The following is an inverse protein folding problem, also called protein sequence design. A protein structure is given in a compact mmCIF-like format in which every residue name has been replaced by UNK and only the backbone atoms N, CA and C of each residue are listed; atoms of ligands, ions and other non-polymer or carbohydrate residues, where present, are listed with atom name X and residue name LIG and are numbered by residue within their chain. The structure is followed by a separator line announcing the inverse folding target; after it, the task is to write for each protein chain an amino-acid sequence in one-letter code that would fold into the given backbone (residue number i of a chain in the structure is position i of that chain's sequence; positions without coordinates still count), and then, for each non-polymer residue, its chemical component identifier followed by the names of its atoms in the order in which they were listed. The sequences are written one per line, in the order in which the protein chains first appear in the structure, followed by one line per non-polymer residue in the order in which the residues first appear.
data_IF_778431167358
#
_entry.id   IF_778431167358
#
_cell.length_a   1.000
_cell.length_b   1.000
_cell.length_c   1.000
_cell.angle_alpha   90.00
_cell.angle_beta   90.00
_cell.angle_gamma   90.00
#
_symmetry.space_group_name_H-M   'P 1'
#
loop_
_entity.id
_entity.type
_entity.pdbx_description
1 polymer ?
#
# COMPACT_ATOMS: atom_id res chain seq x y z
N UNK A 1 19.82 -31.95 -7.33
CA UNK A 1 21.08 -30.53 -7.23
C UNK A 1 20.27 -30.01 -7.61
N UNK A 2 19.37 -28.65 -7.24
CA UNK A 2 19.31 -27.81 -7.80
C UNK A 2 19.46 -26.38 -8.20
N UNK A 3 19.52 -26.03 -9.24
CA UNK A 3 20.55 -24.66 -9.79
C UNK A 3 19.96 -23.03 -9.49
N UNK A 4 19.40 -22.96 -8.28
CA UNK A 4 18.58 -22.19 -7.97
C UNK A 4 18.75 -21.02 -6.47
N UNK A 5 20.20 -21.05 -6.07
CA UNK A 5 20.67 -20.20 -5.03
C UNK A 5 21.47 -19.17 -5.44
N UNK A 6 20.39 -18.33 -5.00
CA UNK A 6 21.02 -16.64 -4.66
C UNK A 6 21.57 -15.87 -6.32
N UNK A 7 20.57 -15.31 -7.20
CA UNK A 7 21.28 -14.11 -7.77
C UNK A 7 21.44 -12.92 -6.87
N UNK A 8 22.70 -12.60 -5.67
CA UNK A 8 22.37 -11.20 -4.88
C UNK A 8 22.85 -9.98 -6.05
N UNK A 9 22.24 -9.19 -4.95
CA UNK A 9 22.42 -7.41 -5.63
C UNK A 9 23.79 -7.27 -6.27
N UNK A 10 24.91 -7.82 -5.65
CA UNK A 10 25.95 -7.89 -6.42
C UNK A 10 26.28 -8.40 -7.91
N UNK A 11 25.46 -9.41 -7.73
CA UNK A 11 25.50 -9.94 -9.35
C UNK A 11 25.16 -9.21 -10.67
N UNK A 12 24.02 -8.95 -9.85
CA UNK A 12 23.40 -7.75 -11.11
C UNK A 12 23.64 -6.06 -11.70
N UNK A 13 25.02 -5.41 -10.44
CA UNK A 13 25.59 -4.75 -10.59
C UNK A 13 26.89 -4.44 -11.80
N UNK A 14 27.28 -6.11 -11.65
CA UNK A 14 28.44 -6.19 -12.25
C UNK A 14 28.36 -6.56 -14.30
N UNK A 15 26.86 -7.01 -14.34
CA UNK A 15 25.99 -7.08 -15.50
C UNK A 15 25.91 -5.78 -16.43
N UNK A 16 25.69 -4.32 -15.47
CA UNK A 16 25.21 -3.49 -16.03
C UNK A 16 26.59 -2.58 -16.31
N UNK A 17 28.00 -2.92 -15.80
CA UNK A 17 29.20 -2.24 -16.24
C UNK A 17 30.07 -3.25 -17.05
N UNK A 18 29.36 -2.83 -18.49
CA UNK A 18 30.07 -3.37 -19.18
C UNK A 18 30.53 -2.07 -20.67
N UNK A 19 31.66 -1.36 -21.09
CA UNK A 19 32.13 -0.51 -21.06
C UNK A 19 31.98 -0.99 -22.82
N UNK A 20 31.22 0.07 -23.74
CA UNK A 20 30.99 -0.12 -24.80
C UNK A 20 32.05 0.18 -25.40
N UNK A 21 33.51 -0.68 -26.00
CA UNK A 21 34.39 -0.65 -27.36
C UNK A 21 34.37 -1.01 -28.26
N UNK A 22 33.73 0.30 -29.53
CA UNK A 22 33.13 0.06 -30.95
C UNK A 22 33.40 -0.92 -31.16
N UNK A 23 32.72 -1.51 -32.02
CA UNK A 23 32.09 -3.06 -33.08
C UNK A 23 30.69 -2.97 -33.60
N UNK A 24 30.78 -2.46 -35.35
CA UNK A 24 29.36 -2.40 -35.96
C UNK A 24 29.42 -4.20 -35.51
N UNK A 25 28.67 -4.68 -34.45
CA UNK A 25 27.96 -6.12 -34.92
C UNK A 25 26.42 -6.19 -34.69
N UNK A 26 26.15 -6.75 -36.04
CA UNK A 26 24.34 -6.89 -35.87
C UNK A 26 24.01 -7.82 -34.96
N UNK A 27 23.48 -6.83 -33.95
CA UNK A 27 23.30 -8.06 -32.89
C UNK A 27 21.33 -8.13 -32.93
N UNK A 28 21.64 -9.25 -33.65
CA UNK A 28 20.12 -10.13 -33.54
C UNK A 28 19.09 -9.64 -32.68
N UNK A 29 17.85 -9.52 -32.91
CA UNK A 29 17.38 -8.49 -31.77
C UNK A 29 16.36 -10.38 -31.32
N UNK A 30 17.28 -11.17 -30.70
CA UNK A 30 16.68 -12.11 -29.52
C UNK A 30 17.41 -12.63 -28.52
N UNK A 31 17.28 -11.03 -27.43
CA UNK A 31 18.10 -11.11 -26.40
C UNK A 31 17.26 -11.73 -25.39
N UNK A 32 16.72 -12.72 -24.83
CA UNK A 32 15.76 -13.50 -24.00
C UNK A 32 15.96 -13.22 -22.30
N UNK A 33 17.01 -11.97 -22.23
CA UNK A 33 16.87 -11.41 -21.41
C UNK A 33 15.98 -10.28 -21.19
N UNK A 34 15.31 -9.73 -21.91
CA UNK A 34 14.25 -8.38 -21.92
C UNK A 34 12.49 -9.26 -22.35
N UNK A 35 13.02 -10.18 -22.14
CA UNK A 35 11.70 -10.95 -22.09
C UNK A 35 10.69 -12.17 -21.22
N UNK A 36 11.38 -11.42 -19.69
CA UNK A 36 10.93 -11.63 -18.38
C UNK A 36 10.26 -10.40 -17.31
N UNK A 37 9.76 -9.87 -18.21
CA UNK A 37 8.83 -8.98 -17.02
C UNK A 37 7.57 -9.97 -17.51
N UNK A 38 7.26 -10.91 -16.49
CA UNK A 38 6.30 -11.50 -15.82
C UNK A 38 4.98 -10.14 -15.47
N UNK A 39 4.24 -10.18 -16.45
CA UNK A 39 3.00 -9.55 -16.34
C UNK A 39 2.39 -9.99 -14.84
N UNK A 40 2.70 -9.54 -13.51
CA UNK A 40 2.15 -9.37 -12.68
C UNK A 40 0.60 -8.84 -12.44
N UNK A 41 -0.32 -9.76 -12.81
CA UNK A 41 -1.70 -9.60 -12.74
C UNK A 41 -1.72 -8.42 -11.47
N UNK A 42 -2.23 -7.08 -11.59
CA UNK A 42 -2.29 -6.21 -10.36
C UNK A 42 -3.19 -6.64 -9.51
N UNK A 43 -2.81 -6.90 -8.29
CA UNK A 43 -3.76 -7.05 -7.00
C UNK A 43 -4.84 -5.60 -6.38
N UNK A 44 -6.19 -5.58 -6.26
CA UNK A 44 -6.83 -4.67 -5.56
C UNK A 44 -6.60 -4.79 -4.27
N UNK A 45 -6.40 -3.30 -3.47
CA UNK A 45 -6.21 -3.02 -2.31
C UNK A 45 -7.29 -1.74 -2.42
N UNK A 46 -7.86 -2.25 -0.16
CA UNK A 46 -8.52 -0.84 -0.13
C UNK A 46 -7.66 0.20 0.57
N UNK A 47 -7.28 1.20 0.51
CA UNK A 47 -6.72 2.34 1.35
C UNK A 47 -7.49 2.47 2.60
N UNK A 48 -7.32 3.26 3.60
CA UNK A 48 -7.85 3.55 4.57
C UNK A 48 -6.95 4.65 4.96
N UNK A 49 -7.26 5.88 5.23
CA UNK A 49 -6.54 6.63 5.60
C UNK A 49 -6.68 8.05 6.05
N UNK A 50 -6.41 8.41 6.96
CA UNK A 50 -6.99 9.80 7.88
C UNK A 50 -7.22 10.98 7.20
N UNK A 51 -6.38 11.44 6.33
CA UNK A 51 -6.79 12.39 5.65
C UNK A 51 -5.80 12.14 4.15
N UNK A 52 -6.56 13.11 3.22
CA UNK A 52 -5.51 13.23 1.76
C UNK A 52 -5.59 14.20 1.09
N UNK A 53 -4.12 15.26 1.44
CA UNK A 53 -3.61 16.42 0.94
C UNK A 53 -2.38 16.54 0.27
N UNK A 54 -2.35 17.36 -0.70
CA UNK A 54 -0.79 16.96 -1.07
C UNK A 54 0.14 17.35 -0.28
N UNK A 55 1.12 15.98 -0.74
CA UNK A 55 2.34 15.72 0.05
C UNK A 55 2.01 15.07 1.21
N UNK A 56 0.75 14.94 1.61
CA UNK A 56 0.28 13.86 2.64
C UNK A 56 1.11 12.70 2.47
N UNK A 57 1.73 11.78 3.64
CA UNK A 57 1.88 10.62 3.57
C UNK A 57 0.68 9.79 2.29
N UNK A 58 -0.10 9.56 2.64
CA UNK A 58 -1.52 9.17 1.85
C UNK A 58 -0.79 9.77 0.39
N UNK A 59 -0.76 11.09 0.33
CA UNK A 59 -0.52 11.02 -1.74
C UNK A 59 0.58 10.60 -1.98
N UNK A 60 1.76 10.40 -1.00
CA UNK A 60 3.10 9.83 -1.48
C UNK A 60 2.83 8.09 -1.72
N UNK A 61 1.68 7.72 -1.50
CA UNK A 61 1.86 6.37 -1.34
C UNK A 61 0.75 5.91 -2.73
N UNK A 62 -0.96 6.58 -2.15
CA UNK A 62 -1.84 6.63 -3.14
C UNK A 62 -1.49 7.24 -4.59
N UNK A 63 -0.83 8.40 -4.82
CA UNK A 63 -0.63 9.18 -5.85
C UNK A 63 0.27 8.29 -7.02
N UNK A 64 1.21 6.88 -6.15
CA UNK A 64 1.78 5.73 -7.02
C UNK A 64 0.95 5.05 -7.64
N UNK A 65 0.15 4.62 -6.46
CA UNK A 65 -1.20 3.92 -7.49
C UNK A 65 -1.85 4.72 -8.52
N UNK A 66 -2.47 5.55 -8.46
CA UNK A 66 -2.83 6.46 -9.36
C UNK A 66 -2.15 6.41 -10.76
N UNK A 67 -1.51 7.41 -10.53
CA UNK A 67 -0.30 8.61 -11.54
C UNK A 67 1.06 7.55 -12.12
N UNK A 68 1.49 6.40 -11.26
CA UNK A 68 2.52 5.48 -11.70
C UNK A 68 3.80 6.59 -10.54
N UNK A 69 5.12 5.43 -10.83
CA UNK A 69 6.25 6.07 -10.15
C UNK A 69 6.58 7.36 -10.50
N UNK A 70 6.36 8.29 -11.87
CA UNK A 70 6.85 9.07 -12.40
C UNK A 70 5.76 10.25 -12.22
N UNK A 71 4.21 9.85 -11.62
CA UNK A 71 3.08 10.94 -11.82
C UNK A 71 2.58 10.84 -13.03
N UNK A 72 2.89 10.44 -14.04
CA UNK A 72 3.04 10.64 -15.66
C UNK A 72 1.81 9.65 -16.28
N UNK A 73 0.92 9.05 -15.57
CA UNK A 73 0.47 7.44 -15.90
C UNK A 73 1.07 6.47 -16.72
N UNK A 74 2.32 6.62 -15.95
CA UNK A 74 3.46 5.36 -16.78
C UNK A 74 3.09 4.58 -15.95
N UNK A 75 4.20 3.14 -15.54
CA UNK A 75 4.50 1.91 -14.93
C UNK A 75 4.56 2.46 -13.49
N UNK A 76 3.35 1.37 -13.14
CA UNK A 76 3.30 1.83 -11.08
C UNK A 76 3.18 0.61 -10.20
N UNK A 77 3.35 0.39 -9.13
CA UNK A 77 3.62 -0.99 -8.84
C UNK A 77 2.32 -1.67 -9.39
N UNK A 78 2.24 -2.88 -9.10
CA UNK A 78 1.41 -4.34 -9.61
C UNK A 78 0.35 -4.19 -8.55
N UNK A 79 -0.38 -3.09 -8.33
CA UNK A 79 -1.57 -2.89 -7.41
C UNK A 79 -2.61 -1.70 -7.98
N UNK A 80 -3.74 -2.11 -7.87
CA UNK A 80 -4.90 -1.16 -7.94
C UNK A 80 -5.56 -0.80 -6.93
N UNK A 81 -6.17 0.44 -6.78
CA UNK A 81 -6.42 1.44 -5.38
C UNK A 81 -8.26 0.71 -6.43
N UNK A 82 -8.88 0.21 -5.17
CA UNK A 82 -10.57 -0.57 -5.22
C UNK A 82 -10.97 0.48 -4.61
N UNK A 83 -10.64 0.81 -3.54
CA UNK A 83 -11.77 1.95 -2.83
C UNK A 83 -11.04 2.84 -1.64
N UNK A 84 -11.12 3.92 -1.36
CA UNK A 84 -11.00 4.55 -0.03
C UNK A 84 -11.71 5.11 1.11
N UNK A 85 -11.52 4.83 1.95
CA UNK A 85 -12.04 5.55 3.24
C UNK A 85 -11.06 6.32 4.05
N UNK A 86 -11.68 7.67 4.14
CA UNK A 86 -10.73 9.30 4.09
C UNK A 86 -11.88 9.45 5.85
N UNK A 87 -11.10 9.25 6.98
CA UNK A 87 -11.25 9.95 8.55
C UNK A 87 -11.61 11.36 8.14
N UNK A 88 -11.21 12.07 7.48
CA UNK A 88 -11.13 13.90 7.71
C UNK A 88 -10.94 14.30 6.45
N UNK A 89 -11.44 15.22 6.19
CA UNK A 89 -11.92 16.41 4.57
C UNK A 89 -11.32 17.73 4.94
N UNK A 90 -9.69 17.92 5.58
CA UNK A 90 -9.69 19.19 5.61
C UNK A 90 -9.80 20.54 4.39
N UNK A 91 -9.58 21.39 4.75
CA UNK A 91 -9.82 22.69 3.37
C UNK A 91 -8.33 22.51 2.45
N UNK A 92 -8.09 22.01 2.62
CA UNK A 92 -6.59 21.52 1.37
C UNK A 92 -7.06 19.84 0.84
N UNK A 93 -8.27 19.61 1.23
CA UNK A 93 -8.18 18.01 0.68
C UNK A 93 -8.24 17.82 -0.78
N UNK A 94 -7.31 16.79 -1.08
CA UNK A 94 -7.18 16.47 -2.49
C UNK A 94 -8.32 14.82 -2.59
N UNK A 95 -8.65 14.28 -1.45
CA UNK A 95 -8.90 12.52 -1.93
C UNK A 95 -10.18 12.67 -2.78
N UNK A 96 -11.46 14.06 -2.78
CA UNK A 96 -12.65 13.66 -3.59
C UNK A 96 -12.14 13.99 -4.68
N UNK A 97 -11.10 15.12 -5.26
CA UNK A 97 -10.88 15.32 -6.29
C UNK A 97 -10.13 14.10 -7.50
N UNK A 98 -8.94 13.61 -6.23
CA UNK A 98 -8.61 12.52 -6.99
C UNK A 98 -9.49 10.74 -7.19
N UNK A 99 -9.75 11.20 -6.27
CA UNK A 99 -11.31 9.78 -6.65
C UNK A 99 -11.79 9.52 -7.55
N UNK A 100 -12.61 10.90 -7.88
CA UNK A 100 -13.38 11.48 -8.93
C UNK A 100 -12.31 11.39 -10.43
N UNK A 101 -11.18 11.83 -10.88
CA UNK A 101 -10.37 11.64 -11.70
C UNK A 101 -9.97 10.20 -11.44
N UNK A 102 -10.12 9.63 -10.73
CA UNK A 102 -9.87 7.79 -11.47
C UNK A 102 -11.02 6.76 -10.97
N UNK A 103 -12.29 7.41 -10.90
CA UNK A 103 -13.19 6.51 -10.44
C UNK A 103 -12.79 5.12 -9.38
N UNK A 104 -12.10 6.07 -8.45
CA UNK A 104 -12.16 5.18 -7.38
C UNK A 104 -13.10 5.58 -6.31
N UNK A 105 -14.03 4.66 -5.38
CA UNK A 105 -15.00 4.84 -5.01
C UNK A 105 -14.88 5.36 -3.53
N UNK A 106 -15.46 5.92 -2.96
CA UNK A 106 -14.79 6.24 -1.13
C UNK A 106 -15.78 5.81 -0.55
N UNK A 107 -15.98 5.84 0.52
CA UNK A 107 -17.14 4.92 1.67
C UNK A 107 -17.05 5.62 2.79
N UNK A 108 -17.87 5.24 3.54
CA UNK A 108 -18.09 5.92 4.95
C UNK A 108 -17.62 5.21 6.01
N UNK A 109 -17.59 3.87 5.95
CA UNK A 109 -16.75 3.21 6.74
C UNK A 109 -15.73 2.15 6.33
N UNK A 110 -14.73 2.08 7.28
CA UNK A 110 -13.57 0.99 6.73
C UNK A 110 -14.13 -0.53 6.19
N UNK A 111 -14.96 -1.01 7.11
CA UNK A 111 -15.80 -2.20 6.48
C UNK A 111 -16.37 -2.10 4.64
N UNK A 112 -16.89 -1.32 4.84
CA UNK A 112 -17.69 -0.97 3.34
C UNK A 112 -16.64 -0.36 1.90
N UNK A 113 -15.42 0.10 2.52
CA UNK A 113 -14.31 0.05 1.88
C UNK A 113 -13.63 -0.97 1.25
N UNK A 114 -13.91 -2.01 2.37
CA UNK A 114 -12.79 -3.53 2.07
C UNK A 114 -14.07 -4.19 1.81
N UNK A 115 -15.58 -3.90 1.56
CA UNK A 115 -16.24 -5.08 1.08
C UNK A 115 -16.75 -4.28 -0.52
N UNK A 116 -16.18 -2.82 -0.68
CA UNK A 116 -16.74 -2.13 -1.94
C UNK A 116 -18.20 -2.33 -2.10
N UNK A 117 -19.00 -1.88 -0.49
CA UNK A 117 -20.18 -1.96 -0.73
C UNK A 117 -20.65 -3.63 -0.13
N UNK A 118 -20.44 -4.26 -0.65
CA UNK A 118 -21.25 -5.69 -0.79
C UNK A 118 -20.82 -6.26 0.90
N UNK A 119 -21.06 -8.01 1.28
CA UNK A 119 -21.39 -8.98 2.06
C UNK A 119 -20.49 -9.75 2.31
N UNK A 120 -19.00 -9.13 1.43
CA UNK A 120 -18.06 -10.09 1.53
C UNK A 120 -16.69 -9.07 1.19
N UNK A 121 -15.50 -9.52 1.63
CA UNK A 121 -14.04 -8.71 1.83
C UNK A 121 -13.88 -9.00 0.29
N UNK A 122 -13.79 -7.74 -0.45
CA UNK A 122 -13.71 -7.58 -1.76
C UNK A 122 -12.00 -7.11 -2.39
N UNK A 123 -11.17 -7.10 -1.51
CA UNK A 123 -9.85 -6.54 -2.39
C UNK A 123 -8.75 -7.62 -1.64
N UNK A 124 -7.86 -7.55 -2.42
CA UNK A 124 -6.43 -8.37 -2.25
C UNK A 124 -5.58 -7.83 -1.03
N UNK A 125 -5.52 -7.41 -0.31
CA UNK A 125 -5.13 -5.82 0.50
C UNK A 125 -5.66 -4.90 1.24
N UNK A 126 -4.66 -4.43 2.14
CA UNK A 126 -5.29 -2.87 2.92
C UNK A 126 -3.84 -2.09 3.06
N UNK A 127 -4.38 -0.76 2.86
CA UNK A 127 -3.26 0.31 3.11
C UNK A 127 -3.47 1.05 4.06
N UNK A 128 -3.31 0.95 5.11
CA UNK A 128 -3.66 1.73 6.48
C UNK A 128 -2.71 2.83 6.31
N UNK A 129 -3.05 4.07 6.31
CA UNK A 129 -2.21 5.10 6.30
C UNK A 129 -2.71 6.16 7.68
N UNK A 130 -2.49 5.78 9.30
CA UNK A 130 -2.49 6.81 9.82
C UNK A 130 -1.94 7.94 10.27
N UNK A 131 -1.93 8.79 9.49
CA UNK A 131 -1.07 9.97 9.67
C UNK A 131 -1.84 11.65 9.36
N UNK A 132 -1.00 12.63 9.71
CA UNK A 132 -1.69 13.83 9.88
C UNK A 132 -3.22 13.75 10.55
N UNK A 133 -3.88 15.08 10.14
CA UNK A 133 -5.56 15.05 10.43
C UNK A 133 -5.57 15.69 12.25
N UNK A 134 -6.90 16.09 11.96
CA UNK A 134 -7.08 16.57 13.92
C UNK A 134 -6.73 15.48 14.78
N UNK A 135 -6.35 15.04 15.63
CA UNK A 135 -6.24 13.95 16.40
C UNK A 135 -5.69 14.82 18.51
N UNK A 136 -6.20 14.45 18.83
CA UNK A 136 -5.78 14.76 20.33
C UNK A 136 -3.94 14.54 20.49
N UNK A 137 -3.42 15.32 21.96
CA UNK A 137 -2.39 14.62 21.95
C UNK A 137 -2.32 13.96 23.45
N UNK A 138 -1.39 13.13 23.63
CA UNK A 138 -1.20 12.82 25.17
C UNK A 138 -0.68 13.43 26.31
N UNK A 139 -0.34 13.74 27.50
CA UNK A 139 0.68 14.28 28.27
C UNK A 139 2.58 14.53 27.96
N UNK A 140 2.92 13.71 27.38
CA UNK A 140 3.98 13.12 26.46
C UNK A 140 3.87 14.25 25.22
N UNK A 141 2.93 14.80 25.03
CA UNK A 141 3.08 15.48 23.43
C UNK A 141 3.21 14.77 22.40
N UNK A 142 2.68 13.20 22.35
CA UNK A 142 2.00 12.57 21.56
C UNK A 142 0.87 12.40 20.53
N UNK A 143 1.52 13.33 19.22
CA UNK A 143 0.01 12.92 18.84
C UNK A 143 -1.00 11.86 18.58
N UNK A 144 -1.95 11.40 18.90
CA UNK A 144 -2.70 10.52 19.18
C UNK A 144 -3.55 9.87 17.92
N UNK A 145 -2.65 9.33 16.74
CA UNK A 145 -2.95 9.45 15.51
C UNK A 145 -3.93 7.50 15.47
N UNK A 146 -4.93 7.40 14.93
CA UNK A 146 -5.93 6.13 15.07
C UNK A 146 -5.79 5.01 14.55
N UNK A 147 -4.23 4.44 14.39
CA UNK A 147 -3.58 3.60 13.62
C UNK A 147 -4.24 1.98 14.62
N UNK A 148 -4.34 1.97 15.38
CA UNK A 148 -5.10 1.14 16.31
C UNK A 148 -6.67 1.15 16.03
N UNK A 149 -7.44 2.09 16.08
CA UNK A 149 -8.87 2.44 15.90
C UNK A 149 -8.92 1.69 14.36
N UNK A 150 -8.14 1.98 12.90
CA UNK A 150 -8.01 1.68 12.02
C UNK A 150 -7.61 0.14 12.16
N UNK A 151 -6.63 0.02 12.55
CA UNK A 151 -6.50 -1.69 12.65
C UNK A 151 -7.31 -2.77 13.02
N UNK A 152 -7.90 -2.25 14.09
CA UNK A 152 -8.91 -2.60 15.33
C UNK A 152 -10.56 -3.21 13.72
N UNK A 153 -10.58 -1.77 13.28
CA UNK A 153 -11.70 -1.88 12.68
C UNK A 153 -11.87 -2.15 11.23
N UNK A 154 -10.36 -2.68 10.47
CA UNK A 154 -9.90 -3.65 9.12
C UNK A 154 -9.96 -4.92 10.07
N UNK A 155 -9.85 -5.15 10.81
CA UNK A 155 -9.79 -6.51 11.52
C UNK A 155 -10.98 -7.20 11.80
N UNK A 156 -12.04 -6.41 12.44
CA UNK A 156 -12.91 -6.82 12.73
C UNK A 156 -13.95 -7.12 11.49
N UNK A 157 -13.74 -6.40 10.83
CA UNK A 157 -14.23 -6.34 9.10
C UNK A 157 -13.65 -7.72 8.47
N UNK A 158 -12.60 -8.03 8.67
CA UNK A 158 -11.93 -9.37 8.50
C UNK A 158 -12.78 -10.89 8.74
N UNK A 159 -12.58 -10.65 10.24
CA UNK A 159 -13.40 -11.39 11.20
C UNK A 159 -14.53 -11.82 10.72
N UNK A 160 -15.88 -10.73 10.71
CA UNK A 160 -16.87 -10.59 10.22
C UNK A 160 -17.40 -11.13 9.04
N UNK A 161 -16.75 -11.61 8.11
CA UNK A 161 -16.60 -11.63 6.65
C UNK A 161 -16.07 -12.63 6.51
N UNK A 162 -15.05 -13.27 7.68
CA UNK A 162 -14.22 -14.31 7.24
C UNK A 162 -13.03 -14.48 6.30
N UNK A 163 -12.70 -13.49 5.79
CA UNK A 163 -11.46 -13.34 4.85
C UNK A 163 -10.31 -12.52 5.13
N UNK A 164 -9.02 -12.97 5.36
CA UNK A 164 -8.07 -12.41 6.19
C UNK A 164 -7.44 -11.84 4.66
N UNK A 165 -6.57 -10.79 4.69
CA UNK A 165 -6.10 -10.11 3.58
C UNK A 165 -4.94 -9.82 4.37
N UNK A 166 -3.21 -9.05 3.05
CA UNK A 166 -2.77 -8.45 4.09
C UNK A 166 -2.84 -7.12 4.46
N UNK A 167 -2.13 -6.46 5.50
CA UNK A 167 -2.48 -5.67 5.82
C UNK A 167 -0.89 -4.67 6.15
N UNK A 168 -0.65 -3.47 5.37
CA UNK A 168 0.25 -2.67 5.64
C UNK A 168 -0.22 -0.94 6.12
N UNK A 169 0.55 -1.56 7.30
CA UNK A 169 0.59 -0.37 7.69
C UNK A 169 1.28 0.70 8.13
N UNK A 170 1.27 1.77 7.45
CA UNK A 170 1.81 2.92 7.86
C UNK A 170 2.84 3.36 9.37
N UNK A 171 4.00 3.79 9.25
CA UNK A 171 4.49 4.04 10.57
C UNK A 171 4.73 3.28 11.70
N UNK A 172 4.94 3.17 12.79
CA UNK A 172 4.73 2.93 13.97
C UNK A 172 3.18 2.79 14.12
N UNK A 173 3.28 1.49 15.28
CA UNK A 173 1.43 1.19 15.45
C UNK A 173 0.94 1.98 16.28
N UNK A 174 1.66 2.35 17.19
CA UNK A 174 0.60 3.25 18.25
C UNK A 174 1.84 3.97 19.03
N UNK A 175 0.80 5.05 19.30
CA UNK A 175 1.92 6.13 20.49
C UNK A 175 2.34 4.94 21.83
N UNK A 176 1.47 4.06 22.02
CA UNK A 176 1.68 3.30 23.48
C UNK A 176 2.46 2.08 22.81
N UNK A 177 2.56 2.03 23.93
CA UNK A 177 2.80 0.07 23.73
C UNK A 177 1.96 -0.74 23.95
N UNK A 178 1.01 -0.73 24.68
CA UNK A 178 -0.23 -1.24 24.95
C UNK A 178 -0.90 -1.46 23.66
N UNK A 179 -1.08 -0.50 22.79
CA UNK A 179 -1.76 -0.39 21.32
C UNK A 179 -0.76 -1.43 20.77
N UNK A 180 0.55 -0.87 20.39
CA UNK A 180 1.10 -1.58 19.88
C UNK A 180 1.16 -3.02 19.83
N UNK A 181 1.01 -3.43 20.96
CA UNK A 181 0.99 -4.78 21.49
C UNK A 181 -0.29 -5.33 21.00
N UNK A 182 -1.36 -4.51 21.44
CA UNK A 182 -2.80 -5.40 21.00
C UNK A 182 -2.45 -5.79 19.38
N UNK A 183 -2.44 -4.73 18.85
CA UNK A 183 -2.36 -4.72 17.38
C UNK A 183 -1.72 -6.12 16.91
N UNK A 184 -0.59 -6.28 17.68
CA UNK A 184 0.25 -7.38 17.11
C UNK A 184 -0.90 -8.58 17.30
N UNK A 185 -0.97 -8.98 19.08
CA UNK A 185 -1.77 -9.76 19.08
C UNK A 185 -2.84 -10.53 18.45
N UNK A 186 -3.19 -9.15 17.92
CA UNK A 186 -4.86 -9.60 17.37
C UNK A 186 -4.15 -10.32 16.00
N UNK A 187 -2.96 -9.33 15.17
CA UNK A 187 -2.79 -10.31 13.83
C UNK A 187 -2.21 -11.26 14.03
N UNK A 188 -1.75 -11.71 15.00
CA UNK A 188 -1.15 -12.78 15.27
C UNK A 188 -2.29 -14.17 15.42
N UNK A 189 -3.08 -13.69 16.27
CA UNK A 189 -4.69 -14.48 16.58
C UNK A 189 -5.22 -14.45 15.50
N UNK A 190 -5.28 -13.78 14.46
CA UNK A 190 -5.75 -14.14 12.96
C UNK A 190 -5.45 -14.51 12.00
N UNK A 191 -4.10 -14.46 12.21
CA UNK A 191 -2.89 -14.81 11.40
C UNK A 191 -3.01 -14.14 10.15
N UNK A 192 -3.02 -12.45 10.07
CA UNK A 192 -3.23 -11.34 9.51
C UNK A 192 -1.72 -10.97 9.28
N UNK A 193 -1.15 -11.06 7.31
CA UNK A 193 0.23 -11.34 7.61
C UNK A 193 0.06 -9.33 7.53
N UNK A 194 1.06 -9.02 8.84
CA UNK A 194 0.73 -7.55 8.86
C UNK A 194 2.35 -6.91 9.03
N UNK A 195 2.53 -5.85 7.72
CA UNK A 195 3.78 -5.29 7.92
C UNK A 195 3.71 -3.79 8.27
N UNK A 196 4.60 -3.10 9.30
CA UNK A 196 4.37 -1.92 9.23
C UNK A 196 5.99 -1.62 8.75
N UNK A 197 5.86 -0.05 7.94
CA UNK A 197 6.22 0.49 7.50
C UNK A 197 6.73 2.01 7.35
#
# INVERSE_FOLDING_TARGET
MNAFDTIGRRNWLKLAATPLIGGLSTIAADDPLLSAASSVTPKSVAAVVTIYRRDSHSDVILGKLLEGWLHDRGPGPALKLASLYVDQFPGDDIARSMCAKYAVPIFDSIEQALTLGGDAIAVDGVISIGEHGDYPHNAFGQHLYPRKRFFAAIADAMEKHGRVVPVFNDKHLGPTWSDAKWMYDRAVQMKIPFMAG
#
